data_IF_302893275617
#
_entry.id   IF_302893275617
#
_cell.length_a   1.000
_cell.length_b   1.000
_cell.length_c   1.000
_cell.angle_alpha   90.00
_cell.angle_beta   90.00
_cell.angle_gamma   90.00
#
_symmetry.space_group_name_H-M   'P 1'
#
loop_
_entity.id
_entity.type
_entity.pdbx_description
1 polymer ?
#
# COMPACT_ATOMS: atom_id res chain seq x y z
N UNK A 1 18.04 -4.38 -12.83
CA UNK A 1 18.99 -4.04 -11.66
C UNK A 1 19.77 -4.61 -11.35
N UNK A 2 21.39 -4.18 -10.42
CA UNK A 2 22.60 -5.41 -10.35
C UNK A 2 22.15 -6.33 -9.69
N UNK A 3 23.05 -7.38 -9.74
CA UNK A 3 22.36 -8.87 -8.65
C UNK A 3 22.93 -8.52 -7.48
N UNK A 4 23.95 -7.20 -7.11
CA UNK A 4 24.55 -7.23 -6.23
C UNK A 4 23.26 -6.66 -4.71
N UNK A 5 22.53 -6.33 -5.67
CA UNK A 5 20.98 -5.17 -4.82
C UNK A 5 20.40 -6.35 -4.49
N UNK A 6 20.12 -7.73 -4.95
CA UNK A 6 19.29 -8.81 -4.48
C UNK A 6 19.75 -9.78 -3.50
N UNK A 7 21.24 -9.61 -3.14
CA UNK A 7 21.34 -10.26 -2.13
C UNK A 7 21.85 -9.64 -0.77
N UNK A 8 21.02 -10.79 0.06
CA UNK A 8 20.52 -10.95 0.98
C UNK A 8 21.19 -9.84 2.25
N UNK A 9 22.41 -9.60 1.70
CA UNK A 9 23.62 -8.72 2.67
C UNK A 9 23.19 -7.10 2.80
N UNK A 10 22.81 -6.66 1.37
CA UNK A 10 22.32 -5.29 1.00
C UNK A 10 20.72 -4.98 1.42
N UNK A 11 20.86 -4.22 1.90
CA UNK A 11 19.67 -3.69 2.54
C UNK A 11 18.86 -1.90 1.26
N UNK A 12 17.86 -1.94 1.01
CA UNK A 12 17.89 -0.77 0.08
C UNK A 12 16.44 -0.27 0.91
N UNK A 13 16.83 1.49 1.17
CA UNK A 13 15.59 2.35 1.92
C UNK A 13 15.07 2.94 0.89
N UNK A 14 13.57 2.88 0.77
CA UNK A 14 12.58 3.17 -0.42
C UNK A 14 11.47 4.37 0.42
N UNK A 15 11.48 5.33 -0.32
CA UNK A 15 10.52 6.43 0.12
C UNK A 15 9.44 6.42 -0.88
N UNK A 16 8.64 5.95 -1.52
CA UNK A 16 7.78 6.07 -2.87
C UNK A 16 6.85 7.26 -2.36
N UNK A 17 6.99 8.39 -3.09
CA UNK A 17 5.69 10.03 -2.66
C UNK A 17 4.34 9.30 -3.66
N UNK A 18 4.18 8.85 -4.64
CA UNK A 18 3.60 8.62 -5.31
C UNK A 18 3.60 6.62 -5.73
N UNK A 19 2.61 6.11 -6.30
CA UNK A 19 2.66 4.80 -6.61
C UNK A 19 3.29 3.69 -5.70
N UNK A 20 2.88 4.05 -3.89
CA UNK A 20 3.22 2.92 -3.49
C UNK A 20 3.16 1.26 -3.95
N UNK A 21 2.01 1.08 -3.69
CA UNK A 21 1.33 0.23 -4.06
C UNK A 21 2.25 -0.68 -5.23
N UNK A 22 2.59 0.03 -6.47
CA UNK A 22 2.95 -0.66 -7.56
C UNK A 22 4.14 -1.57 -7.13
N UNK A 23 5.02 -0.62 -6.26
CA UNK A 23 6.69 -0.23 -6.21
C UNK A 23 6.03 -1.72 -5.00
N UNK A 24 5.36 -2.06 -4.17
CA UNK A 24 5.68 -2.95 -3.20
C UNK A 24 5.47 -4.05 -3.91
N UNK A 25 4.25 -4.29 -5.03
CA UNK A 25 3.75 -5.54 -5.61
C UNK A 25 5.54 -5.96 -6.80
N UNK A 26 6.17 -4.90 -7.19
CA UNK A 26 7.05 -4.98 -7.73
C UNK A 26 8.52 -5.38 -7.19
N UNK A 27 8.73 -5.23 -5.24
CA UNK A 27 9.31 -5.48 -4.85
C UNK A 27 9.03 -6.94 -4.50
N UNK A 28 7.63 -7.33 -4.11
CA UNK A 28 7.52 -8.66 -3.33
C UNK A 28 7.53 -9.82 -4.90
N UNK A 29 7.29 -9.13 -6.16
CA UNK A 29 7.48 -10.45 -6.94
C UNK A 29 8.93 -10.48 -7.80
N UNK A 30 10.01 -9.82 -7.63
CA UNK A 30 11.06 -9.41 -8.09
C UNK A 30 12.64 -9.73 -6.98
N UNK A 31 12.25 -10.61 -5.65
CA UNK A 31 13.43 -11.13 -4.95
C UNK A 31 13.40 -10.31 -3.76
N UNK A 32 12.85 -9.18 -3.40
CA UNK A 32 13.04 -8.59 -2.21
C UNK A 32 11.82 -8.72 -1.48
N UNK A 33 12.39 -8.73 0.18
CA UNK A 33 11.45 -9.12 1.32
C UNK A 33 11.50 -8.25 2.59
N UNK A 34 10.40 -7.20 2.72
CA UNK A 34 9.99 -6.76 3.48
C UNK A 34 10.49 -6.59 4.87
N UNK A 35 11.88 -5.66 5.06
CA UNK A 35 12.36 -5.97 6.57
C UNK A 35 12.10 -5.03 7.38
N UNK A 36 11.18 -3.46 7.16
CA UNK A 36 10.52 -2.36 8.18
C UNK A 36 10.10 -1.79 7.31
N UNK A 37 8.62 -0.96 7.62
CA UNK A 37 7.64 0.13 7.17
C UNK A 37 7.53 1.00 8.05
N UNK A 38 7.40 1.97 8.22
CA UNK A 38 7.39 3.03 8.29
C UNK A 38 6.67 4.40 8.21
N UNK A 39 5.58 5.06 8.30
CA UNK A 39 5.12 6.17 8.12
C UNK A 39 5.38 7.36 8.53
N UNK A 40 5.97 8.67 7.77
CA UNK A 40 6.22 10.25 7.81
C UNK A 40 5.14 10.62 7.05
N UNK A 41 5.08 12.16 7.49
CA UNK A 41 3.98 13.04 7.23
C UNK A 41 5.13 13.70 6.35
N UNK A 42 4.30 14.26 5.07
CA UNK A 42 4.85 15.33 4.02
C UNK A 42 3.91 16.30 3.88
N UNK A 43 3.39 17.60 4.97
CA UNK A 43 2.69 18.22 4.47
C UNK A 43 1.20 17.22 4.99
N UNK A 44 0.45 17.51 4.18
CA UNK A 44 -0.67 17.18 4.46
C UNK A 44 -1.39 15.51 4.21
N UNK A 45 -0.06 14.41 3.99
CA UNK A 45 -0.12 13.30 3.74
C UNK A 45 0.47 12.29 4.03
N UNK A 46 0.56 11.06 4.62
CA UNK A 46 1.24 10.25 4.88
C UNK A 46 1.64 9.55 3.88
N UNK A 47 3.33 8.81 4.13
CA UNK A 47 3.94 8.53 2.94
C UNK A 47 4.86 7.29 3.89
N UNK A 48 4.96 5.86 3.10
CA UNK A 48 5.55 4.99 3.95
C UNK A 48 7.04 5.10 3.02
N UNK A 49 7.89 4.79 4.00
CA UNK A 49 9.34 4.57 4.03
C UNK A 49 9.54 3.42 4.24
N UNK A 50 10.18 2.56 3.06
CA UNK A 50 10.14 0.99 3.12
C UNK A 50 11.85 0.76 3.33
N UNK A 51 12.12 -0.29 3.86
CA UNK A 51 13.21 -1.35 4.12
C UNK A 51 12.89 -2.67 3.37
N UNK A 52 13.83 -3.05 2.54
CA UNK A 52 14.01 -4.32 2.31
C UNK A 52 15.46 -4.95 1.39
N UNK A 53 15.36 -6.24 1.88
CA UNK A 53 16.56 -6.84 1.09
C UNK A 53 16.53 -7.61 0.52
N UNK A 54 17.16 -8.23 -0.27
CA UNK A 54 16.80 -9.60 -1.39
C UNK A 54 16.74 -10.54 -0.29
N UNK A 55 15.57 -11.44 -0.86
CA UNK A 55 15.42 -12.84 -0.32
C UNK A 55 13.18 -13.24 -0.80
N UNK A 56 12.84 -13.44 -0.08
CA UNK A 56 11.53 -14.17 -0.49
C UNK A 56 10.33 -13.78 0.03
N UNK A 57 9.31 -13.15 -0.42
CA UNK A 57 8.17 -12.43 0.02
C UNK A 57 7.70 -12.81 -0.15
N UNK A 58 6.07 -13.79 0.22
CA UNK A 58 5.03 -13.96 0.22
C UNK A 58 4.01 -13.69 -0.83
N UNK A 59 3.09 -14.06 -1.27
CA UNK A 59 2.61 -13.23 -2.14
C UNK A 59 1.95 -11.92 -1.65
N UNK A 60 1.86 -10.91 -1.77
CA UNK A 60 0.76 -9.67 -1.29
C UNK A 60 -0.43 -10.00 -1.41
N UNK A 61 -1.39 -10.07 -0.87
CA UNK A 61 -2.83 -9.02 -0.89
C UNK A 61 -3.01 -7.88 -1.46
N UNK A 62 -4.04 -7.65 -2.16
CA UNK A 62 -3.76 -6.76 -2.88
C UNK A 62 -4.13 -5.15 -1.73
N UNK A 63 -4.91 -5.93 -0.11
CA UNK A 63 -4.98 -5.44 0.63
C UNK A 63 -3.84 -4.82 1.49
N UNK A 64 -2.69 -5.23 1.79
CA UNK A 64 -0.97 -5.38 1.83
C UNK A 64 -0.43 -4.64 0.67
N UNK A 65 -0.80 -4.26 -0.41
CA UNK A 65 -0.02 -3.68 -1.43
C UNK A 65 -0.05 -2.28 -1.41
N UNK A 66 -1.12 -1.98 -1.18
CA UNK A 66 -1.99 -1.07 -1.03
C UNK A 66 -1.54 -0.07 0.63
N UNK A 67 -1.67 -0.65 1.49
CA UNK A 67 -1.64 -0.37 2.64
C UNK A 67 -0.55 -0.73 3.56
N UNK A 68 0.35 -1.64 3.04
CA UNK A 68 1.69 -2.23 3.52
C UNK A 68 1.97 -3.39 4.18
N UNK A 69 2.75 -3.78 4.81
CA UNK A 69 2.66 -5.41 5.12
C UNK A 69 3.59 -5.08 6.33
N UNK A 70 4.41 -4.10 6.88
CA UNK A 70 4.71 -4.37 8.42
C UNK A 70 4.35 -2.96 8.96
N UNK A 71 3.41 -2.30 8.96
CA UNK A 71 2.94 -1.40 9.48
C UNK A 71 1.74 -0.95 11.22
N UNK A 72 1.57 -2.52 11.28
CA UNK A 72 0.95 -2.74 12.22
C UNK A 72 0.74 -1.90 13.54
N UNK A 73 2.32 -1.85 13.80
CA UNK A 73 2.85 -1.21 15.07
C UNK A 73 2.65 0.01 14.92
N UNK A 74 2.91 0.93 13.79
CA UNK A 74 2.97 2.16 13.87
C UNK A 74 2.10 2.77 14.43
N UNK A 75 2.13 3.92 15.00
CA UNK A 75 1.39 4.91 15.22
C UNK A 75 0.69 5.73 14.65
N UNK A 76 0.82 6.32 13.20
CA UNK A 76 0.06 6.49 12.43
C UNK A 76 -0.91 5.68 11.22
N UNK A 77 -0.37 4.17 11.56
CA UNK A 77 -1.29 3.60 10.60
C UNK A 77 -2.68 3.57 10.78
N UNK A 78 -3.39 3.99 11.53
CA UNK A 78 -5.01 4.48 11.78
C UNK A 78 -5.10 5.65 10.41
N UNK A 79 -4.32 6.46 10.65
CA UNK A 79 -4.40 7.89 10.04
C UNK A 79 -4.05 7.29 8.51
N UNK A 80 -3.20 6.46 8.40
CA UNK A 80 -2.67 6.12 6.86
C UNK A 80 -4.03 5.38 6.33
N UNK A 81 -4.54 4.58 7.13
CA UNK A 81 -5.91 3.46 6.60
C UNK A 81 -6.94 4.32 6.26
N UNK A 82 -7.28 5.66 7.07
CA UNK A 82 -8.07 6.77 6.84
C UNK A 82 -7.77 7.46 5.71
N UNK A 83 -6.97 7.89 5.65
CA UNK A 83 -6.37 8.50 3.86
C UNK A 83 -6.75 7.50 2.83
N UNK A 84 -6.27 6.28 2.61
CA UNK A 84 -6.68 5.40 1.91
C UNK A 84 -8.17 4.97 1.51
N UNK A 85 -8.41 4.26 2.76
CA UNK A 85 -9.93 4.28 2.49
C UNK A 85 -10.95 5.80 2.06
N UNK A 86 -10.80 6.56 2.17
CA UNK A 86 -11.02 8.03 1.96
C UNK A 86 -10.44 8.22 0.44
N UNK A 87 -9.68 8.36 -0.33
CA UNK A 87 -9.32 8.26 -1.20
C UNK A 87 -9.89 7.10 -2.66
N UNK A 88 -10.16 6.02 -1.95
CA UNK A 88 -10.54 4.80 -2.64
C UNK A 88 -12.35 5.40 -2.91
N UNK A 89 -13.23 6.00 -1.55
CA UNK A 89 -14.37 6.00 -1.55
C UNK A 89 -14.43 7.64 -2.51
N UNK A 90 -13.47 8.51 -2.41
CA UNK A 90 -13.59 9.53 -3.99
C UNK A 90 -13.41 9.48 -5.09
N UNK A 91 -12.82 8.11 -5.12
CA UNK A 91 -12.55 7.78 -6.27
C UNK A 91 -13.70 6.72 -7.14
N UNK A 92 -14.46 6.20 -6.02
CA UNK A 92 -15.39 5.51 -6.09
C UNK A 92 -17.10 6.55 -6.59
N UNK A 93 -16.89 7.26 -6.24
CA UNK A 93 -18.38 8.50 -6.29
C UNK A 93 -17.76 9.51 -7.35
N UNK A 94 -16.75 9.08 -8.02
CA UNK A 94 -15.96 9.57 -9.22
C UNK A 94 -16.39 8.74 -10.76
N UNK A 95 -16.41 7.45 -10.16
CA UNK A 95 -16.71 6.58 -11.19
C UNK A 95 -18.16 6.01 -11.27
N UNK A 96 -19.23 6.30 -9.59
CA UNK A 96 -20.50 5.79 -10.17
C UNK A 96 -21.77 7.40 -11.29
N UNK A 97 -20.23 8.83 -11.12
CA UNK A 97 -21.07 9.95 -11.48
C UNK A 97 -20.65 9.55 -13.10
N UNK A 98 -19.93 8.45 -13.68
CA UNK A 98 -19.96 8.27 -15.34
C UNK A 98 -21.34 7.70 -15.57
N UNK A 99 -21.82 7.09 -15.11
CA UNK A 99 -23.06 6.28 -15.23
C UNK A 99 -22.73 4.94 -16.25
N UNK A 100 -21.45 4.72 -16.47
CA UNK A 100 -20.86 3.64 -17.56
C UNK A 100 -20.99 2.24 -16.80
N UNK A 101 -21.82 0.99 -17.36
CA UNK A 101 -21.57 0.03 -16.25
C UNK A 101 -20.29 -0.41 -15.79
N UNK A 102 -19.15 -0.65 -16.81
CA UNK A 102 -17.60 -1.18 -16.09
C UNK A 102 -17.38 0.05 -15.38
N UNK A 103 -17.69 1.48 -15.13
CA UNK A 103 -17.49 2.21 -13.55
C UNK A 103 -18.13 1.78 -12.43
N UNK A 104 -19.31 1.55 -12.93
CA UNK A 104 -19.96 0.96 -11.30
C UNK A 104 -19.39 -0.23 -10.86
N UNK A 105 -19.40 -1.44 -11.73
CA UNK A 105 -18.11 -2.37 -11.06
C UNK A 105 -16.70 -1.97 -10.45
N UNK A 106 -16.03 -0.92 -11.24
CA UNK A 106 -14.45 -0.78 -10.47
C UNK A 106 -15.04 0.15 -9.32
N UNK A 107 -16.51 0.75 -9.62
CA UNK A 107 -16.82 1.50 -7.99
C UNK A 107 -17.14 1.04 -6.84
N UNK A 108 -17.82 -0.21 -7.23
CA UNK A 108 -18.27 -1.42 -6.20
C UNK A 108 -16.93 -2.29 -5.88
N UNK A 109 -15.53 -2.11 -6.57
CA UNK A 109 -14.51 -2.91 -5.76
C UNK A 109 -13.70 -1.80 -4.97
N UNK A 110 -13.90 -0.44 -5.62
CA UNK A 110 -13.10 0.63 -4.74
C UNK A 110 -14.01 0.68 -3.38
N UNK A 111 -15.30 0.66 -3.09
CA UNK A 111 -15.73 0.23 -2.27
C UNK A 111 -15.59 -0.60 -1.24
N UNK A 112 -15.55 -1.73 -2.10
CA UNK A 112 -15.18 -3.31 -0.95
C UNK A 112 -13.77 -2.75 -0.35
N UNK A 113 -13.26 -2.61 -1.34
CA UNK A 113 -11.31 -2.35 -0.54
C UNK A 113 -11.44 -1.47 0.17
N UNK A 114 -12.29 0.01 0.58
CA UNK A 114 -12.01 0.89 1.42
C UNK A 114 -12.86 0.34 2.96
N UNK A 115 -13.90 -0.91 2.51
CA UNK A 115 -14.55 -1.43 4.17
C UNK A 115 -13.66 -2.39 4.46
N UNK A 116 -12.81 -2.95 3.93
CA UNK A 116 -11.73 -3.76 4.10
C UNK A 116 -10.88 -3.19 4.80
N UNK A 117 -10.59 -1.59 4.53
CA UNK A 117 -9.30 -1.06 4.79
C UNK A 117 -10.13 -0.28 6.49
N UNK A 118 -11.60 -0.01 6.83
CA UNK A 118 -12.18 0.64 7.88
C UNK A 118 -12.20 -0.41 8.65
N UNK A 119 -12.05 -2.06 8.01
CA UNK A 119 -12.42 -3.32 9.43
C UNK A 119 -10.61 -3.50 9.71
N UNK A 120 -9.92 -3.53 8.62
CA UNK A 120 -8.67 -3.21 9.33
C UNK A 120 -8.21 -2.27 10.62
N UNK A 121 -8.75 -1.09 10.22
CA UNK A 121 -8.42 0.31 11.53
C UNK A 121 -8.78 -0.16 12.58
N UNK A 122 -10.36 -0.31 12.66
CA UNK A 122 -11.03 -0.74 13.52
C UNK A 122 -10.62 -1.76 14.81
N UNK A 123 -9.18 -2.83 13.77
CA UNK A 123 -8.64 -4.02 14.56
C UNK A 123 -7.24 -3.53 15.43
N UNK A 124 -7.11 -2.28 15.05
CA UNK A 124 -5.35 -1.66 15.82
C UNK A 124 -5.75 -1.11 17.29
#
# INVERSE_FOLDING_TARGET
SAPWTKDGAHTLLLQPMTKAAELRRWLSVNGYAFTDERLVWDKNYLYPVLRVNGGICPALTELQTLTGVLLDGDPLYADYLTQHAEKLLHIAEGLRRSGREDALHQAEAAEALAQQIEEKRKTL
#
